data_IF_716186182783
#
_entry.id   IF_716186182783
#
_cell.length_a   1.000
_cell.length_b   1.000
_cell.length_c   1.000
_cell.angle_alpha   90.00
_cell.angle_beta   90.00
_cell.angle_gamma   90.00
#
_symmetry.space_group_name_H-M   'P 1'
#
loop_
_entity.id
_entity.type
_entity.pdbx_description
1 polymer ?
#
# COMPACT_ATOMS: atom_id res chain seq x y z
N UNK A 1 -31.25 -13.34 9.97
CA UNK A 1 -30.38 -12.83 8.67
C UNK A 1 -29.81 -11.48 8.63
N UNK A 2 -29.04 -10.72 8.97
CA UNK A 2 -28.49 -9.76 8.63
C UNK A 2 -27.30 -9.88 7.83
N UNK A 3 -27.38 -9.30 6.28
CA UNK A 3 -25.97 -9.70 5.76
C UNK A 3 -25.25 -8.60 5.86
N UNK A 4 -23.56 -9.02 6.42
CA UNK A 4 -23.15 -8.16 6.38
C UNK A 4 -22.79 -7.52 5.19
N UNK A 5 -23.01 -6.25 5.17
CA UNK A 5 -22.52 -5.06 4.46
C UNK A 5 -20.87 -5.45 4.50
N UNK A 6 -20.26 -6.36 3.09
CA UNK A 6 -18.81 -6.05 3.16
C UNK A 6 -19.00 -4.79 1.74
N UNK A 7 -18.79 -3.50 2.13
CA UNK A 7 -18.33 -2.39 1.37
C UNK A 7 -17.47 -2.74 0.38
N UNK A 8 -17.50 -2.59 -0.79
CA UNK A 8 -16.14 -3.14 -1.81
C UNK A 8 -15.29 -2.27 -1.09
N UNK A 9 -13.83 -2.69 -1.18
CA UNK A 9 -12.47 -2.06 -0.86
C UNK A 9 -12.65 -1.04 -0.89
N UNK A 10 -12.73 -0.33 -2.18
CA UNK A 10 -12.12 1.28 -2.52
C UNK A 10 -13.98 2.14 -1.71
N UNK A 11 -15.14 1.33 -2.07
CA UNK A 11 -15.80 2.39 -0.57
C UNK A 11 -15.65 2.38 0.78
N UNK A 12 -14.92 1.57 1.30
CA UNK A 12 -14.44 1.19 2.68
C UNK A 12 -13.36 2.42 2.62
N UNK A 13 -12.32 2.30 2.22
CA UNK A 13 -11.62 3.09 2.04
C UNK A 13 -11.65 4.42 2.16
N UNK A 14 -12.73 5.03 1.49
CA UNK A 14 -13.28 5.94 1.36
C UNK A 14 -13.97 6.28 2.95
N UNK A 15 -14.30 5.64 2.92
CA UNK A 15 -15.16 6.11 4.27
C UNK A 15 -14.03 5.90 5.52
N UNK A 16 -13.06 5.48 5.44
CA UNK A 16 -12.11 5.57 6.32
C UNK A 16 -11.02 6.60 6.70
N UNK A 17 -11.23 6.93 5.30
CA UNK A 17 -10.34 8.13 5.26
C UNK A 17 -11.21 9.28 5.79
N UNK A 18 -12.42 9.61 5.39
CA UNK A 18 -13.77 10.42 5.80
C UNK A 18 -13.70 10.25 7.50
N UNK A 19 -13.58 9.25 8.07
CA UNK A 19 -13.60 9.01 9.84
C UNK A 19 -12.29 9.61 10.06
N UNK A 20 -11.33 9.36 9.51
CA UNK A 20 -9.89 9.34 9.98
C UNK A 20 -10.01 11.25 10.04
N UNK A 21 -10.84 12.14 8.86
CA UNK A 21 -10.27 13.45 8.65
C UNK A 21 -11.31 14.06 9.70
N UNK A 22 -12.48 13.55 9.46
CA UNK A 22 -13.83 14.05 10.78
C UNK A 22 -13.20 13.75 12.16
N UNK A 23 -12.77 12.89 12.60
CA UNK A 23 -11.73 12.52 14.12
C UNK A 23 -10.50 13.56 14.35
N UNK A 24 -10.11 14.11 13.47
CA UNK A 24 -9.04 15.08 13.77
C UNK A 24 -8.02 14.29 13.44
N UNK A 25 -7.46 13.20 12.57
CA UNK A 25 -6.42 12.43 12.26
C UNK A 25 -6.16 11.80 11.43
N UNK A 26 -6.00 12.79 10.05
CA UNK A 26 -5.54 13.17 9.19
C UNK A 26 -4.32 12.13 8.73
N UNK A 27 -3.58 11.97 9.77
CA UNK A 27 -2.35 11.08 9.31
C UNK A 27 -2.41 9.71 9.55
N UNK A 28 -3.51 9.36 10.03
CA UNK A 28 -3.73 7.73 9.73
C UNK A 28 -3.87 7.16 8.15
N UNK A 29 -4.35 8.16 7.48
CA UNK A 29 -4.20 7.96 5.96
C UNK A 29 -3.02 7.33 5.30
N UNK A 30 -1.86 7.85 5.94
CA UNK A 30 -0.75 7.33 5.61
C UNK A 30 -0.69 6.06 5.71
N UNK A 31 -0.99 5.48 6.79
CA UNK A 31 -1.13 3.72 6.79
C UNK A 31 -2.60 3.17 6.15
N UNK A 32 -3.49 3.66 6.12
CA UNK A 32 -4.41 3.35 5.61
C UNK A 32 -3.87 2.78 3.67
N UNK A 33 -3.29 4.12 3.18
CA UNK A 33 -3.09 4.19 1.92
C UNK A 33 -1.88 2.85 1.49
N UNK A 34 -1.12 3.29 2.75
CA UNK A 34 -0.11 1.60 2.81
C UNK A 34 -0.85 0.23 3.00
N UNK A 35 -1.62 0.07 3.67
CA UNK A 35 -2.29 -0.96 3.78
C UNK A 35 -3.24 -1.50 2.24
N UNK A 36 -3.49 -0.76 1.78
CA UNK A 36 -4.52 -1.03 0.60
C UNK A 36 -3.29 -1.56 -0.50
N UNK A 37 -2.18 -0.88 -0.46
CA UNK A 37 -1.00 -1.37 -1.75
C UNK A 37 -0.70 -2.76 -1.93
N UNK A 38 -0.68 -4.02 -0.56
CA UNK A 38 -0.46 -5.01 -0.91
C UNK A 38 -2.51 -5.94 -1.16
N UNK A 39 -3.25 -4.82 -1.04
CA UNK A 39 -4.35 -5.62 -1.08
C UNK A 39 -4.77 -5.36 -3.01
N UNK A 40 -4.09 -3.98 -3.33
CA UNK A 40 -4.11 -4.03 -4.51
C UNK A 40 -3.45 -5.37 -5.63
N UNK A 41 -2.01 -4.94 -5.23
CA UNK A 41 -1.19 -5.97 -5.37
C UNK A 41 -1.49 -6.88 -5.96
N UNK A 42 -1.99 -7.49 -4.66
CA UNK A 42 -2.50 -9.05 -4.52
C UNK A 42 -3.87 -9.55 -5.58
N UNK A 43 -4.25 -8.39 -5.81
CA UNK A 43 -5.58 -8.89 -6.67
C UNK A 43 -5.09 -8.16 -8.59
N UNK A 44 -3.90 -7.68 -8.15
CA UNK A 44 -3.54 -7.34 -9.53
C UNK A 44 -4.79 -5.95 -10.20
N UNK A 45 -4.95 -5.66 -9.83
CA UNK A 45 -5.38 -3.84 -9.78
C UNK A 45 -4.68 -2.72 -9.93
N UNK A 46 -3.96 -3.02 -11.39
CA UNK A 46 -2.52 -1.98 -11.22
C UNK A 46 -3.28 -0.36 -11.20
N UNK A 47 -4.49 -0.13 -11.95
CA UNK A 47 -4.90 1.05 -11.93
C UNK A 47 -5.25 1.47 -10.58
N UNK A 48 -5.60 0.75 -9.12
CA UNK A 48 -6.10 1.22 -8.28
C UNK A 48 -4.43 1.69 -7.50
N UNK A 49 -3.91 0.46 -7.46
CA UNK A 49 -2.28 0.66 -7.36
C UNK A 49 -1.84 1.52 -7.44
N UNK A 50 -1.61 2.30 -8.31
CA UNK A 50 -1.30 3.51 -8.87
C UNK A 50 -1.84 4.53 -8.14
N UNK A 51 -3.04 4.74 -8.43
CA UNK A 51 -3.79 6.11 -7.46
C UNK A 51 -3.72 5.97 -5.56
N UNK A 52 -3.12 4.58 -5.07
CA UNK A 52 -2.48 4.57 -4.23
C UNK A 52 -1.34 4.89 -3.76
N UNK A 53 -0.79 4.38 -4.47
CA UNK A 53 0.93 5.28 -4.41
C UNK A 53 0.95 6.47 -4.57
N UNK A 54 0.34 7.07 -5.74
CA UNK A 54 0.06 8.38 -5.82
C UNK A 54 -0.41 9.14 -4.52
N UNK A 55 -1.21 9.11 -4.24
CA UNK A 55 -1.92 8.81 -2.77
C UNK A 55 -1.21 9.01 -1.71
N UNK A 56 -0.43 7.97 -1.29
CA UNK A 56 0.53 8.43 -0.47
C UNK A 56 2.14 8.88 -0.28
N UNK A 57 2.41 8.94 -2.04
CA UNK A 57 3.12 9.95 -2.19
C UNK A 57 3.20 11.19 -1.77
N UNK A 58 1.91 11.78 -1.97
CA UNK A 58 1.93 13.07 -1.75
C UNK A 58 1.41 13.11 -0.02
N UNK A 59 0.57 12.24 1.03
CA UNK A 59 0.87 12.58 2.15
C UNK A 59 2.10 12.02 3.11
N UNK A 60 3.23 11.49 2.07
CA UNK A 60 4.39 11.57 2.92
C UNK A 60 5.41 12.82 2.10
N UNK A 61 4.72 13.64 1.68
CA UNK A 61 5.75 14.81 0.56
C UNK A 61 6.87 15.43 1.37
N UNK A 62 6.33 15.45 2.48
CA UNK A 62 7.09 16.07 3.60
C UNK A 62 8.45 15.72 4.26
N UNK A 63 8.81 14.55 3.51
CA UNK A 63 9.80 13.95 3.59
C UNK A 63 10.09 12.84 4.75
N UNK A 64 8.69 13.19 6.11
CA UNK A 64 8.84 12.22 7.22
C UNK A 64 8.01 10.59 6.23
N UNK A 65 8.27 9.61 6.92
CA UNK A 65 7.95 8.44 6.29
C UNK A 65 8.30 8.05 4.86
N UNK A 66 9.29 8.99 4.39
CA UNK A 66 9.40 8.50 2.85
C UNK A 66 9.76 7.19 2.41
N UNK A 67 10.11 6.16 3.51
CA UNK A 67 10.59 4.65 3.35
C UNK A 67 9.26 3.36 3.09
N UNK A 68 7.97 4.48 3.50
CA UNK A 68 6.67 4.19 2.84
C UNK A 68 6.32 3.60 1.53
N UNK A 69 6.76 4.91 0.97
CA UNK A 69 6.72 4.59 -0.18
C UNK A 69 7.86 3.74 -0.90
N UNK A 70 8.78 3.53 -0.23
CA UNK A 70 9.91 2.62 -0.89
C UNK A 70 9.19 0.77 -0.78
N UNK A 71 8.60 0.58 0.44
CA UNK A 71 7.92 -0.38 0.46
C UNK A 71 6.88 -0.53 -0.13
N UNK A 72 5.97 0.51 -0.76
CA UNK A 72 4.79 0.59 -1.50
C UNK A 72 5.08 -0.23 -2.64
N UNK A 73 6.40 0.10 -3.61
CA UNK A 73 6.82 -0.21 -4.68
C UNK A 73 7.87 -1.61 -4.69
N UNK A 74 8.44 -1.54 -3.24
CA UNK A 74 8.31 -3.40 -3.24
C UNK A 74 7.37 -4.40 -3.11
N UNK A 75 6.39 -4.16 -2.67
CA UNK A 75 4.76 -4.82 -2.61
C UNK A 75 4.78 -4.50 -4.14
N UNK A 76 4.70 -3.75 -4.75
CA UNK A 76 4.30 -3.38 -5.83
C UNK A 76 5.05 -3.93 -7.17
N UNK A 77 5.96 -4.61 -6.76
CA UNK A 77 7.32 -4.90 -7.78
C UNK A 77 7.13 -3.65 -9.00
N UNK A 78 7.48 -2.41 -8.28
CA UNK A 78 7.77 -1.13 -9.19
C UNK A 78 9.11 -0.77 -8.73
N UNK A 79 9.12 0.26 -9.94
CA UNK A 79 10.69 1.10 -10.24
C UNK A 79 10.71 2.21 -8.99
N UNK A 80 11.85 1.98 -8.45
CA UNK A 80 11.78 3.38 -6.92
C UNK A 80 11.87 4.46 -8.04
N UNK A 81 10.79 5.08 -6.99
CA UNK A 81 11.25 6.88 -7.71
C UNK A 81 12.80 7.52 -7.46
N UNK A 82 13.40 8.22 -8.62
CA UNK A 82 14.18 8.95 -8.23
C UNK A 82 14.16 10.46 -7.76
N UNK A 83 15.52 10.65 -6.85
CA UNK A 83 16.43 10.28 -6.93
C UNK A 83 16.42 8.78 -5.74
N UNK A 84 17.08 8.27 -5.37
CA UNK A 84 16.98 6.76 -5.19
C UNK A 84 17.28 6.87 -3.62
N UNK A 85 16.54 5.39 -3.11
CA UNK A 85 16.16 5.85 -1.43
C UNK A 85 16.86 6.14 -0.45
N UNK A 86 16.22 6.99 0.14
CA UNK A 86 17.11 7.69 1.19
C UNK A 86 17.01 6.76 2.79
N UNK A 87 16.31 5.86 2.33
CA UNK A 87 16.23 4.72 3.54
C UNK A 87 17.41 3.95 3.50
N UNK A 88 17.84 3.83 4.55
CA UNK A 88 18.70 2.61 4.83
C UNK A 88 18.63 1.17 5.51
N UNK A 89 18.05 0.39 4.61
CA UNK A 89 17.44 -1.10 5.28
C UNK A 89 18.43 -1.75 5.53
N UNK A 90 17.75 -2.28 7.00
CA UNK A 90 19.00 -3.35 7.41
C UNK A 90 19.50 -4.40 7.47
N UNK A 91 18.91 -5.33 6.38
CA UNK A 91 19.27 -6.39 5.90
C UNK A 91 19.81 -6.45 4.25
N UNK A 92 19.74 -5.07 3.95
CA UNK A 92 19.87 -4.50 2.49
C UNK A 92 18.27 -3.97 1.65
N UNK A 93 18.51 -3.56 0.68
CA UNK A 93 17.32 -3.01 -0.04
C UNK A 93 17.24 -4.33 -1.04
N UNK A 94 17.86 -5.23 -1.57
CA UNK A 94 17.13 -6.17 -2.14
C UNK A 94 16.88 -7.35 -1.74
N UNK A 95 17.02 -7.56 -0.54
CA UNK A 95 16.53 -8.59 0.88
C UNK A 95 15.30 -8.21 1.15
N UNK A 96 15.03 -6.62 1.56
CA UNK A 96 14.15 -6.39 1.89
C UNK A 96 13.09 -6.63 0.48
N UNK A 97 13.15 -6.39 -0.66
CA UNK A 97 12.00 -6.12 -1.81
C UNK A 97 11.77 -7.83 -2.16
N UNK A 98 12.98 -8.47 -1.86
CA UNK A 98 12.41 -10.04 -2.24
C UNK A 98 11.72 -10.41 -1.09
N UNK A 99 11.95 -10.17 0.24
CA UNK A 99 10.89 -10.42 0.88
C UNK A 99 9.09 -10.08 1.12
N UNK A 100 9.28 -8.71 0.56
CA UNK A 100 7.87 -7.77 0.40
C UNK A 100 6.96 -8.67 -0.75
N UNK A 101 7.86 -8.81 -1.51
CA UNK A 101 7.46 -9.80 -3.29
C UNK A 101 7.08 -10.98 -3.05
N UNK A 102 7.52 -11.84 -2.11
CA UNK A 102 7.62 -13.50 -1.71
C UNK A 102 6.25 -13.13 -0.96
N UNK A 103 5.68 -12.24 0.01
CA UNK A 103 4.74 -12.17 0.93
C UNK A 103 3.21 -11.86 -0.12
N UNK A 104 3.72 -10.96 -1.52
CA UNK A 104 2.65 -11.00 -2.25
C UNK A 104 2.12 -12.02 -2.99
N UNK A 105 3.18 -12.65 -3.29
CA UNK A 105 3.31 -13.86 -4.22
C UNK A 105 2.72 -15.39 -3.47
N UNK A 106 2.66 -15.51 -2.12
CA UNK A 106 2.16 -16.33 -1.17
C UNK A 106 0.86 -15.82 -1.26
N UNK A 107 0.55 -14.65 -0.67
CA UNK A 107 -0.67 -14.09 -0.54
C UNK A 107 -1.30 -14.47 -2.22
N UNK A 108 -1.09 -13.90 -3.18
CA UNK A 108 -1.94 -14.98 -4.23
C UNK A 108 -1.76 -16.02 -4.57
N UNK A 109 -1.11 -16.58 -4.14
CA UNK A 109 -1.45 -18.82 -4.20
C UNK A 109 -2.48 -18.36 -3.15
N UNK A 110 -2.57 -18.60 -1.46
CA UNK A 110 -3.20 -18.38 -1.17
C UNK A 110 -4.82 -18.57 -1.64
N UNK A 111 -5.21 -17.40 -2.64
CA UNK A 111 -6.34 -16.61 -2.84
C UNK A 111 -6.74 -17.21 -4.41
N UNK A 112 -6.06 -18.73 -4.73
CA UNK A 112 -5.70 -18.88 -5.85
C UNK A 112 -5.96 -17.46 -7.15
N UNK A 113 -5.12 -16.71 -6.94
CA UNK A 113 -5.17 -15.96 -7.69
C UNK A 113 -4.13 -15.61 -8.64
N UNK A 114 -3.41 -17.02 -8.84
CA UNK A 114 -2.07 -17.18 -9.90
C UNK A 114 -2.53 -17.17 -11.15
N UNK A 115 -2.43 -16.26 -12.09
CA UNK A 115 -2.50 -16.51 -13.21
C UNK A 115 -1.36 -17.19 -14.22
#
# INVERSE_FOLDING_TARGET
MRGVFHPRPRDSAEEHRHEANTAGLPYLNRYLELGLVPHHTVRGATADLAATVGRLHELTASGNFGFFIEIAHFMGDLPLPEPGSPTRWLDGEARVREQWQALVTARRVHLNLSS
#
